data_IF_326677583063
#
_entry.id   IF_326677583063
#
_cell.length_a   1.000
_cell.length_b   1.000
_cell.length_c   1.000
_cell.angle_alpha   90.00
_cell.angle_beta   90.00
_cell.angle_gamma   90.00
#
_symmetry.space_group_name_H-M   'P 1'
#
loop_
_entity.id
_entity.type
_entity.pdbx_description
1 polymer ?
#
# COMPACT_ATOMS: atom_id res chain seq x y z
N UNK A 1 39.58 21.69 -28.40
CA UNK A 1 39.54 20.44 -28.16
C UNK A 1 38.60 20.06 -26.93
N UNK A 2 37.09 20.02 -26.82
CA UNK A 2 36.22 18.48 -27.04
C UNK A 2 36.45 18.16 -24.95
N UNK A 3 35.89 18.70 -24.19
CA UNK A 3 34.20 17.99 -24.12
C UNK A 3 34.32 16.46 -23.33
N UNK A 4 33.72 16.22 -22.42
CA UNK A 4 33.18 14.86 -22.28
C UNK A 4 33.73 14.94 -20.44
N UNK A 5 32.80 15.03 -19.88
CA UNK A 5 31.12 14.34 -19.74
C UNK A 5 31.33 13.00 -18.68
N UNK A 6 30.41 13.87 -17.39
CA UNK A 6 30.60 12.73 -16.40
C UNK A 6 29.65 11.73 -16.46
N UNK A 7 29.94 10.37 -15.91
CA UNK A 7 29.61 9.41 -15.96
C UNK A 7 28.45 9.07 -14.57
N UNK A 8 27.32 9.81 -14.98
CA UNK A 8 26.38 9.85 -13.73
C UNK A 8 25.55 8.76 -14.30
N UNK A 9 25.46 7.84 -13.23
CA UNK A 9 24.75 6.63 -13.42
C UNK A 9 23.27 6.68 -13.34
N UNK A 10 22.75 5.90 -13.97
CA UNK A 10 20.97 5.92 -14.28
C UNK A 10 20.80 5.58 -12.97
N UNK A 11 20.21 6.43 -12.00
CA UNK A 11 19.49 5.97 -11.09
C UNK A 11 17.90 6.70 -10.90
N UNK A 12 17.11 5.61 -11.12
CA UNK A 12 15.39 5.41 -11.21
C UNK A 12 15.59 5.90 -12.52
N UNK A 13 15.31 5.22 -13.48
CA UNK A 13 14.77 5.06 -15.08
C UNK A 13 13.80 4.04 -15.13
N UNK A 14 12.49 3.94 -15.19
CA UNK A 14 11.96 2.19 -16.03
C UNK A 14 12.61 1.97 -17.10
N UNK A 15 12.83 0.74 -16.35
CA UNK A 15 13.44 -0.51 -17.80
C UNK A 15 12.32 -0.34 -19.06
N UNK A 16 12.75 -0.54 -20.22
CA UNK A 16 12.21 -0.84 -21.45
C UNK A 16 11.44 -1.83 -21.30
N UNK A 17 11.57 -2.57 -20.26
CA UNK A 17 9.91 -3.58 -20.07
C UNK A 17 9.85 -3.33 -19.36
N UNK A 18 9.57 -2.33 -18.00
CA UNK A 18 8.54 -1.80 -17.18
C UNK A 18 7.62 -0.86 -18.01
N UNK A 19 8.79 0.08 -19.07
CA UNK A 19 7.93 0.76 -19.30
C UNK A 19 6.91 0.45 -20.83
N UNK A 20 6.95 -0.93 -21.36
CA UNK A 20 6.36 -1.23 -22.27
C UNK A 20 5.15 -1.72 -21.43
N UNK A 21 5.55 -2.89 -20.55
CA UNK A 21 4.20 -3.45 -19.32
C UNK A 21 2.95 -2.35 -19.03
N UNK A 22 3.64 -1.15 -18.62
CA UNK A 22 2.95 0.24 -17.92
C UNK A 22 2.54 0.97 -19.14
N UNK A 23 2.63 1.09 -20.66
CA UNK A 23 2.02 1.85 -21.20
C UNK A 23 1.17 2.63 -20.48
N UNK A 24 0.14 1.72 -20.90
CA UNK A 24 -1.20 2.87 -20.49
C UNK A 24 -1.18 3.30 -19.36
N UNK A 25 -0.84 2.86 -18.22
CA UNK A 25 -0.64 3.34 -17.00
C UNK A 25 -0.19 4.86 -17.06
N UNK A 26 1.02 4.88 -17.47
CA UNK A 26 2.00 5.89 -18.14
C UNK A 26 1.47 6.99 -18.52
N UNK A 27 0.11 6.54 -19.80
CA UNK A 27 -0.69 7.42 -20.28
C UNK A 27 -1.57 8.20 -19.70
N UNK A 28 -2.10 7.38 -18.41
CA UNK A 28 -2.80 8.33 -17.54
C UNK A 28 -2.38 9.49 -16.50
N UNK A 29 -1.37 8.55 -15.83
CA UNK A 29 -0.67 9.23 -14.81
C UNK A 29 0.87 10.17 -15.04
N UNK A 30 1.51 9.57 -16.29
CA UNK A 30 2.57 10.34 -16.87
C UNK A 30 3.94 9.43 -16.34
N UNK A 31 5.18 9.42 -17.05
CA UNK A 31 6.13 8.69 -16.34
C UNK A 31 6.95 8.95 -14.91
N UNK A 32 6.71 10.07 -14.84
CA UNK A 32 7.57 10.76 -12.88
C UNK A 32 6.13 10.01 -12.17
N UNK A 33 5.43 9.73 -12.16
CA UNK A 33 4.38 9.21 -11.78
C UNK A 33 4.58 7.80 -11.18
N UNK A 34 4.22 7.35 -12.86
CA UNK A 34 4.72 5.93 -12.29
C UNK A 34 6.06 5.32 -11.78
N UNK A 35 7.62 6.43 -11.87
CA UNK A 35 8.74 6.71 -11.56
C UNK A 35 8.86 6.63 -10.18
N UNK A 36 7.74 7.60 -9.42
CA UNK A 36 7.18 7.25 -7.80
C UNK A 36 6.62 6.07 -7.24
N UNK A 37 5.73 5.34 -7.75
CA UNK A 37 4.73 4.52 -7.66
C UNK A 37 6.30 3.52 -7.36
N UNK A 38 7.16 3.08 -8.44
CA UNK A 38 7.65 2.14 -8.56
C UNK A 38 8.43 1.94 -7.58
N UNK A 39 9.25 3.24 -6.67
CA UNK A 39 10.12 3.06 -5.97
C UNK A 39 9.14 3.16 -4.22
N UNK A 40 7.94 3.32 -4.48
CA UNK A 40 6.98 2.95 -3.16
C UNK A 40 7.27 1.70 -2.48
N UNK A 41 7.12 1.76 -1.21
CA UNK A 41 7.42 0.71 -0.24
C UNK A 41 5.64 0.62 0.83
N UNK A 42 4.60 0.12 0.46
CA UNK A 42 3.39 -0.08 1.27
C UNK A 42 3.31 -1.33 2.32
N UNK A 43 2.91 -0.51 3.39
CA UNK A 43 2.65 -2.20 4.52
C UNK A 43 0.98 -1.99 4.41
N UNK A 44 0.70 -3.12 4.61
CA UNK A 44 -1.21 -3.75 4.62
C UNK A 44 -0.76 -4.65 5.87
N UNK A 45 -1.88 -4.29 6.59
CA UNK A 45 -1.92 -5.58 8.03
C UNK A 45 -3.61 -5.98 7.62
N UNK A 46 -3.86 -6.78 7.96
CA UNK A 46 -5.14 -7.58 7.81
C UNK A 46 -5.46 -7.84 6.61
N UNK A 47 -5.56 -9.07 6.01
CA UNK A 47 -6.16 -9.50 5.09
C UNK A 47 -7.33 -10.19 5.40
N UNK A 48 -8.51 -9.69 3.92
CA UNK A 48 -9.44 -9.92 3.84
C UNK A 48 -9.59 -9.51 2.74
N UNK A 49 -10.93 -9.69 1.96
CA UNK A 49 -11.71 -9.43 0.72
C UNK A 49 -11.48 -8.02 0.24
N UNK A 50 -11.23 -7.11 1.36
CA UNK A 50 -11.20 -5.38 0.61
C UNK A 50 -10.16 -5.34 0.35
N UNK A 51 -9.01 -5.59 1.62
CA UNK A 51 -7.51 -5.20 1.31
C UNK A 51 -6.84 -6.40 0.43
N UNK A 52 -7.43 -7.37 0.00
CA UNK A 52 -7.03 -8.45 -1.14
C UNK A 52 -7.39 -7.59 -2.44
N UNK A 53 -8.39 -6.80 -2.53
CA UNK A 53 -8.27 -5.91 -3.80
C UNK A 53 -7.40 -5.01 -4.16
N UNK A 54 -7.29 -3.95 -2.91
CA UNK A 54 -6.00 -2.98 -2.76
C UNK A 54 -4.86 -3.92 -2.95
N UNK A 55 -4.55 -4.88 -2.60
CA UNK A 55 -2.88 -5.18 -3.02
C UNK A 55 -2.81 -5.49 -4.13
N UNK A 56 -3.84 -6.45 -4.86
CA UNK A 56 -4.16 -6.62 -6.39
C UNK A 56 -3.81 -5.34 -7.08
N UNK A 57 -4.35 -4.21 -6.86
CA UNK A 57 -4.53 -3.08 -7.60
C UNK A 57 -3.41 -2.27 -7.36
N UNK A 58 -2.77 -2.58 -6.66
CA UNK A 58 -1.33 -1.44 -6.62
C UNK A 58 -0.41 -2.78 -6.72
N UNK A 59 -0.21 -3.82 -6.69
CA UNK A 59 0.73 -4.84 -7.54
C UNK A 59 0.59 -4.85 -9.06
N UNK A 60 -0.59 -4.58 -9.28
CA UNK A 60 -0.81 -4.48 -10.94
C UNK A 60 -0.54 -2.66 -11.45
N UNK A 61 -0.60 -2.24 -11.11
CA UNK A 61 -0.12 -1.09 -10.78
C UNK A 61 1.44 -0.38 -10.91
N UNK A 62 2.35 -1.64 -10.00
CA UNK A 62 3.50 -1.61 -10.43
C UNK A 62 4.04 -1.02 -9.14
N UNK A 63 3.90 -1.09 -8.15
CA UNK A 63 4.13 -0.54 -6.97
C UNK A 63 5.86 -1.03 -6.30
N UNK A 64 6.44 -0.50 -6.24
CA UNK A 64 7.86 -0.92 -5.69
C UNK A 64 7.94 -2.15 -5.14
N UNK A 65 7.65 -2.08 -3.38
CA UNK A 65 7.04 -2.92 -3.12
C UNK A 65 5.83 -2.96 -1.84
N UNK A 66 5.59 -4.25 -1.15
CA UNK A 66 4.23 -4.35 -0.89
C UNK A 66 4.72 -5.68 0.12
N UNK A 67 4.45 -5.05 1.60
CA UNK A 67 4.36 -5.77 2.86
C UNK A 67 3.39 -6.22 3.46
N UNK A 68 2.98 -7.90 3.46
CA UNK A 68 1.96 -7.72 4.24
C UNK A 68 1.87 -8.47 5.41
N UNK A 69 0.91 -8.04 6.37
CA UNK A 69 0.93 -8.46 7.95
C UNK A 69 -0.26 -9.11 8.42
N UNK A 70 -0.48 -10.55 8.30
CA UNK A 70 -1.48 -11.06 9.09
C UNK A 70 -0.98 -12.35 9.37
N UNK A 71 -1.14 -12.72 10.43
CA UNK A 71 -0.64 -13.87 11.24
C UNK A 71 -1.72 -14.77 11.57
N UNK A 72 -2.73 -14.31 11.13
CA UNK A 72 -3.73 -15.19 11.63
C UNK A 72 -4.27 -16.82 10.22
N UNK A 73 -4.03 -17.77 10.75
CA UNK A 73 -4.40 -18.97 9.52
C UNK A 73 -5.74 -18.87 9.29
N UNK A 74 -5.14 -19.01 8.16
CA UNK A 74 -6.30 -19.22 6.84
C UNK A 74 -7.75 -19.74 7.37
N UNK A 75 -8.70 -19.38 6.88
CA UNK A 75 -10.16 -20.46 7.37
C UNK A 75 -10.90 -20.86 5.98
N UNK A 76 -11.76 -21.80 6.55
CA UNK A 76 -12.46 -21.72 5.01
C UNK A 76 -13.49 -20.56 4.64
N UNK A 77 -13.45 -20.36 6.09
CA UNK A 77 -14.39 -18.39 5.72
C UNK A 77 -13.81 -17.48 4.83
N UNK A 78 -12.66 -17.54 4.41
CA UNK A 78 -11.53 -16.22 3.86
C UNK A 78 -12.02 -16.88 2.32
N UNK A 79 -11.83 -18.24 2.14
CA UNK A 79 -12.05 -18.91 0.73
C UNK A 79 -13.33 -18.02 0.20
N UNK A 80 -13.81 -17.54 0.70
CA UNK A 80 -15.37 -17.02 0.04
C UNK A 80 -15.41 -15.30 -0.54
N UNK A 81 -14.20 -14.95 0.25
CA UNK A 81 -14.09 -13.48 0.40
C UNK A 81 -12.50 -13.36 -0.63
N UNK A 82 -11.73 -14.21 -0.56
CA UNK A 82 -10.27 -14.00 -0.91
C UNK A 82 -9.59 -14.88 -1.92
N UNK A 83 -9.88 -14.08 -3.00
CA UNK A 83 -9.38 -15.14 -4.42
C UNK A 83 -7.93 -15.19 -4.35
N UNK A 84 -7.12 -14.63 -3.47
CA UNK A 84 -5.42 -14.76 -3.07
C UNK A 84 -5.23 -16.34 -2.71
N UNK A 85 -6.33 -16.90 -2.28
CA UNK A 85 -6.17 -18.14 -1.49
C UNK A 85 -6.70 -19.50 -2.28
N UNK A 86 -5.57 -19.56 -2.78
CA UNK A 86 -6.38 -20.99 -3.56
C UNK A 86 -7.02 -22.14 -3.16
N UNK A 87 -7.82 -22.63 -3.47
CA UNK A 87 -8.97 -23.92 -2.74
C UNK A 87 -8.29 -24.95 -2.48
N UNK A 88 -7.10 -25.24 -2.65
CA UNK A 88 -6.45 -26.42 -2.33
C UNK A 88 -5.83 -26.43 -0.78
N UNK A 89 -6.78 -27.20 0.12
CA UNK A 89 -6.23 -27.13 1.69
C UNK A 89 -4.41 -27.69 1.48
N UNK A 90 -4.00 -27.94 0.62
CA UNK A 90 -2.30 -28.70 0.75
C UNK A 90 -1.64 -27.82 0.81
N UNK A 91 -2.37 -25.92 -0.12
CA UNK A 91 -1.01 -25.20 -0.27
C UNK A 91 -1.51 -24.18 0.92
N UNK A 92 -3.06 -23.87 1.34
CA UNK A 92 -3.01 -22.97 2.57
C UNK A 92 -3.28 -23.99 4.21
N UNK A 93 -2.69 -25.09 4.57
CA UNK A 93 -3.45 -25.26 5.76
C UNK A 93 -2.08 -25.22 6.72
N UNK A 94 -2.57 -24.59 7.79
CA UNK A 94 -1.90 -24.24 8.92
C UNK A 94 -0.89 -22.94 8.61
N UNK A 95 -1.15 -22.12 7.40
CA UNK A 95 -0.05 -21.04 6.76
C UNK A 95 -1.29 -19.99 6.95
N UNK A 96 -0.47 -18.54 7.18
CA UNK A 96 -1.10 -17.25 7.96
C UNK A 96 -1.89 -16.79 6.33
N UNK A 97 -2.65 -15.98 6.60
CA UNK A 97 -3.21 -15.39 5.52
C UNK A 97 -2.21 -14.37 4.69
N UNK A 98 -1.01 -13.83 5.48
CA UNK A 98 -0.51 -12.59 4.63
C UNK A 98 0.74 -13.97 3.84
N UNK A 99 0.71 -15.25 4.17
CA UNK A 99 1.96 -15.75 4.03
C UNK A 99 1.52 -16.23 2.27
N UNK A 100 0.05 -17.08 2.47
CA UNK A 100 -0.69 -16.99 0.91
C UNK A 100 -0.85 -16.37 0.17
N UNK A 101 -1.78 -15.08 0.68
CA UNK A 101 -1.60 -14.22 -0.14
C UNK A 101 -0.19 -13.63 -0.78
N UNK A 102 0.75 -13.27 -0.27
CA UNK A 102 2.43 -12.77 -1.33
C UNK A 102 2.34 -13.79 -1.93
N UNK A 103 2.57 -15.04 -2.17
CA UNK A 103 2.86 -16.28 -2.88
C UNK A 103 1.91 -16.12 -4.27
N UNK A 104 0.69 -15.75 -4.02
CA UNK A 104 -0.25 -15.37 -5.07
C UNK A 104 -0.14 -14.04 -6.07
N UNK A 105 0.15 -13.04 -5.08
CA UNK A 105 0.75 -11.44 -5.69
C UNK A 105 1.51 -11.34 -6.25
N UNK A 106 2.81 -12.65 -6.16
CA UNK A 106 3.95 -12.85 -6.82
C UNK A 106 3.65 -12.58 -8.30
N UNK A 107 2.66 -13.38 -8.62
CA UNK A 107 2.47 -14.22 -9.90
C UNK A 107 1.86 -12.83 -10.98
N UNK A 108 0.81 -11.55 -10.36
CA UNK A 108 0.41 -11.15 -10.96
C UNK A 108 1.18 -9.66 -11.52
N UNK A 109 2.15 -9.41 -10.83
CA UNK A 109 3.47 -8.31 -10.94
C UNK A 109 4.86 -8.94 -10.67
N UNK A 110 6.07 -9.67 -11.49
CA UNK A 110 6.88 -10.13 -11.15
C UNK A 110 7.96 -9.01 -10.86
N UNK A 111 7.38 -7.57 -11.12
CA UNK A 111 8.63 -6.45 -11.38
C UNK A 111 8.05 -6.01 -9.53
N UNK A 112 6.93 -6.31 -8.89
CA UNK A 112 6.78 -6.15 -7.62
C UNK A 112 7.62 -6.91 -6.51
N UNK A 113 7.65 -6.52 -5.88
CA UNK A 113 8.23 -6.85 -4.95
C UNK A 113 7.22 -7.15 -3.25
N UNK A 114 6.76 -8.49 -3.34
CA UNK A 114 5.91 -8.86 -1.97
C UNK A 114 7.06 -9.42 -1.40
N UNK A 115 6.52 -9.14 0.53
CA UNK A 115 7.19 -9.35 1.17
C UNK A 115 6.24 -9.72 2.72
N UNK A 116 6.38 -10.84 3.66
CA UNK A 116 5.12 -11.43 4.82
C UNK A 116 6.60 -10.20 6.04
N UNK A 117 5.52 -9.89 6.52
CA UNK A 117 6.21 -9.18 7.94
C UNK A 117 4.95 -9.68 9.32
N UNK A 118 5.45 -10.44 9.99
CA UNK A 118 5.47 -11.25 10.77
C UNK A 118 4.76 -9.73 12.54
N UNK A 119 3.96 -10.62 13.27
CA UNK A 119 3.37 -9.76 14.24
C UNK A 119 2.00 -9.68 14.19
N UNK A 120 2.15 -8.28 15.41
CA UNK A 120 0.61 -8.06 15.56
C UNK A 120 0.57 -6.51 15.43
N UNK A 121 0.17 -5.36 14.24
CA UNK A 121 -0.05 -3.98 14.83
C UNK A 121 0.05 -3.24 15.55
N UNK A 122 -0.46 -3.65 17.04
CA UNK A 122 -0.52 -2.99 18.04
C UNK A 122 1.19 -2.77 19.03
N UNK A 123 1.85 -4.16 17.99
CA UNK A 123 3.36 -3.83 18.44
C UNK A 123 4.30 -2.98 17.44
N UNK A 124 3.70 -2.60 16.77
CA UNK A 124 4.75 -1.84 15.76
C UNK A 124 5.25 -0.65 16.36
N UNK A 125 6.56 -0.49 16.23
CA UNK A 125 7.56 0.81 16.80
C UNK A 125 7.66 1.85 15.80
N UNK A 126 8.18 2.81 16.01
CA UNK A 126 7.94 3.88 14.83
C UNK A 126 9.31 3.20 13.95
N UNK A 127 10.43 2.72 14.07
CA UNK A 127 11.79 2.38 13.64
C UNK A 127 11.42 1.07 12.41
N UNK A 128 10.30 0.52 12.81
CA UNK A 128 9.82 -0.53 12.07
C UNK A 128 8.72 0.42 10.65
N UNK A 129 7.92 1.53 11.19
CA UNK A 129 7.46 1.88 10.34
C UNK A 129 8.11 3.35 9.25
N UNK A 130 9.58 3.66 9.30
CA UNK A 130 10.25 4.14 8.94
C UNK A 130 10.58 3.60 7.52
N UNK A 131 10.54 2.37 7.63
CA UNK A 131 10.70 1.51 6.32
C UNK A 131 9.24 1.55 5.47
N UNK A 132 8.57 2.17 5.37
CA UNK A 132 7.40 2.22 4.27
C UNK A 132 7.14 3.78 4.14
N UNK A 133 6.24 3.82 3.11
CA UNK A 133 5.81 5.40 2.59
C UNK A 133 4.48 5.49 2.94
N UNK A 134 3.71 4.42 2.57
CA UNK A 134 2.40 4.05 3.00
C UNK A 134 2.05 2.85 4.12
N UNK A 135 0.78 3.26 5.15
CA UNK A 135 0.53 2.13 5.62
C UNK A 135 -0.88 2.00 5.84
N UNK A 136 -1.27 0.88 5.60
CA UNK A 136 -2.91 0.57 5.50
C UNK A 136 -3.16 -0.34 6.36
N UNK A 137 -3.96 -0.09 7.18
CA UNK A 137 -5.00 -1.04 8.37
C UNK A 137 -6.26 -1.29 7.96
N UNK A 138 -6.36 -2.49 8.49
CA UNK A 138 -7.58 -2.78 8.46
C UNK A 138 -7.81 -4.60 9.08
N UNK A 139 -9.14 -4.57 9.91
CA UNK A 139 -9.38 -5.43 10.73
C UNK A 139 -8.38 -4.93 11.95
N UNK A 140 -8.43 -4.00 12.37
CA UNK A 140 -7.83 -3.69 13.44
C UNK A 140 -8.59 -2.49 14.52
N UNK A 141 -8.01 -2.53 16.36
CA UNK A 141 -8.94 -2.03 17.27
C UNK A 141 -9.07 -0.68 16.90
N UNK A 142 -9.62 0.18 17.32
CA UNK A 142 -9.65 1.81 17.15
C UNK A 142 -8.33 2.15 17.45
N UNK A 143 -8.38 1.28 19.10
CA UNK A 143 -7.11 1.54 19.63
C UNK A 143 -5.53 1.83 18.98
N UNK A 144 -5.30 0.52 18.17
CA UNK A 144 -4.12 0.20 17.06
C UNK A 144 -4.09 1.25 16.18
N UNK A 145 -5.18 1.30 15.57
CA UNK A 145 -5.05 2.78 14.37
C UNK A 145 -5.17 3.82 14.78
N UNK A 146 -5.95 4.56 16.10
CA UNK A 146 -5.18 5.44 16.70
C UNK A 146 -3.77 5.58 16.91
N UNK A 147 -2.80 4.83 17.55
CA UNK A 147 -1.49 4.48 17.86
C UNK A 147 -0.77 4.54 17.08
N UNK A 148 -1.09 3.77 15.47
CA UNK A 148 -0.37 3.72 14.25
C UNK A 148 -0.36 5.17 13.72
N UNK A 149 -1.59 5.86 13.78
CA UNK A 149 -1.67 7.53 13.30
C UNK A 149 -1.17 8.20 13.78
N UNK A 150 -0.66 8.52 15.15
CA UNK A 150 0.10 9.24 15.83
C UNK A 150 1.04 8.54 15.70
N UNK A 151 1.65 7.50 15.67
CA UNK A 151 2.95 7.35 15.38
C UNK A 151 3.51 7.35 13.90
N UNK A 152 2.96 7.65 12.90
CA UNK A 152 3.44 7.52 11.49
C UNK A 152 3.91 9.20 11.34
N UNK A 153 2.34 10.16 11.87
CA UNK A 153 2.91 11.39 12.54
C UNK A 153 4.31 11.79 13.18
N UNK A 154 4.26 10.95 13.81
CA UNK A 154 5.75 11.74 14.57
C UNK A 154 7.16 11.00 13.99
N UNK A 155 6.70 10.74 12.73
CA UNK A 155 7.76 10.36 12.20
C UNK A 155 8.71 11.45 11.59
N UNK A 156 10.03 11.26 11.23
CA UNK A 156 10.68 12.58 10.22
C UNK A 156 10.40 11.91 8.39
N UNK A 157 10.09 10.88 8.33
CA UNK A 157 10.19 10.53 7.40
C UNK A 157 8.38 10.90 6.74
N UNK A 158 7.68 11.19 6.13
CA UNK A 158 6.74 11.47 5.41
C UNK A 158 5.29 9.96 5.29
N UNK A 159 5.11 9.52 6.29
CA UNK A 159 4.44 7.99 5.93
C UNK A 159 2.71 8.48 6.12
N UNK A 160 2.16 7.85 4.73
CA UNK A 160 0.47 8.25 4.28
C UNK A 160 0.12 7.43 5.10
N UNK A 161 -0.78 7.78 6.13
CA UNK A 161 -1.75 6.30 6.69
C UNK A 161 -3.52 6.39 6.39
N UNK A 162 -3.28 5.01 6.21
CA UNK A 162 -4.95 4.70 5.87
C UNK A 162 -5.70 3.99 6.74
N UNK A 163 -6.37 3.61 7.17
CA UNK A 163 -7.52 2.87 7.23
C UNK A 163 -8.60 2.38 6.41
N UNK A 164 -9.17 1.20 6.41
CA UNK A 164 -10.02 0.91 5.61
C UNK A 164 -10.46 -0.99 6.06
N UNK A 165 -12.25 -0.60 6.31
CA UNK A 165 -12.96 -1.50 6.36
C UNK A 165 -14.29 -1.75 5.83
N UNK A 166 -14.66 -3.23 5.36
CA UNK A 166 -15.97 -3.36 4.88
C UNK A 166 -17.15 -4.15 5.77
N UNK A 167 -17.81 -4.05 6.90
CA UNK A 167 -18.93 -4.86 7.04
C UNK A 167 -20.19 -4.71 6.69
N UNK A 168 -20.63 -5.62 6.02
CA UNK A 168 -21.64 -6.10 5.06
C UNK A 168 -22.08 -5.31 4.30
N UNK A 169 -23.13 -4.21 3.97
CA UNK A 169 -23.28 -3.12 2.75
C UNK A 169 -22.47 -1.54 3.12
N UNK A 170 -21.37 -1.58 4.30
CA UNK A 170 -20.93 -0.44 4.67
C UNK A 170 -19.57 -0.83 4.15
N UNK A 171 -19.19 0.45 4.08
CA UNK A 171 -17.65 0.61 3.80
C UNK A 171 -17.04 2.16 4.42
N UNK A 172 -15.98 2.25 4.85
CA UNK A 172 -15.52 2.75 5.71
C UNK A 172 -13.79 3.01 4.95
N UNK A 173 -13.57 4.19 4.94
CA UNK A 173 -12.09 4.79 4.62
C UNK A 173 -11.72 5.71 5.20
N UNK A 174 -10.47 5.61 5.78
CA UNK A 174 -10.03 7.12 6.99
C UNK A 174 -8.78 7.31 5.74
N UNK A 175 -8.25 8.45 5.70
CA UNK A 175 -6.94 8.96 5.01
C UNK A 175 -6.43 9.81 5.69
N UNK A 176 -4.82 9.77 6.21
CA UNK A 176 -4.35 11.11 6.62
C UNK A 176 -2.77 10.76 5.93
N UNK A 177 -2.78 11.72 4.87
CA UNK A 177 -1.64 12.55 4.18
C UNK A 177 -0.90 13.48 4.97
N UNK A 178 -1.22 14.13 6.07
CA UNK A 178 -0.36 14.90 6.94
C UNK A 178 -0.70 15.97 6.53
N UNK A 179 0.50 16.74 6.04
CA UNK A 179 0.60 18.22 5.17
C UNK A 179 1.16 17.59 4.06
N UNK A 180 0.29 17.63 2.45
CA UNK A 180 0.41 16.56 1.48
C UNK A 180 0.49 17.87 0.27
N UNK A 181 1.55 17.59 -0.27
CA UNK A 181 1.55 18.99 -1.43
C UNK A 181 1.31 18.14 -2.83
N UNK A 182 0.64 18.27 -3.62
CA UNK A 182 0.61 17.21 -5.18
C UNK A 182 0.85 18.41 -6.22
N UNK A 183 0.27 18.05 -7.45
CA UNK A 183 0.23 18.79 -8.46
C UNK A 183 -1.02 18.27 -9.31
N UNK A 184 -1.48 19.44 -9.85
CA UNK A 184 -2.79 19.19 -10.16
C UNK A 184 -3.27 19.73 -11.72
N UNK A 185 -3.39 18.61 -12.91
CA UNK A 185 -3.63 19.24 -13.87
C UNK A 185 -4.77 19.78 -14.50
N UNK A 186 -4.90 21.09 -14.67
CA UNK A 186 -6.11 21.89 -14.72
C UNK A 186 -6.78 21.43 -16.57
N UNK A 187 -7.76 21.78 -16.28
CA UNK A 187 -8.65 21.87 -18.21
C UNK A 187 -7.73 22.79 -19.10
N UNK A 188 -7.10 22.49 -20.03
CA UNK A 188 -6.13 22.93 -20.63
C UNK A 188 -4.71 22.73 -20.32
N UNK A 189 -4.22 21.53 -19.37
CA UNK A 189 -3.12 21.24 -19.64
C UNK A 189 -1.45 21.95 -18.73
N UNK A 190 -2.38 23.21 -18.13
CA UNK A 190 -1.43 24.20 -17.32
C UNK A 190 -1.88 22.75 -15.91
N UNK A 191 -0.39 22.76 -15.11
CA UNK A 191 -0.08 22.24 -13.78
C UNK A 191 0.01 23.65 -12.67
N UNK A 192 -0.35 23.03 -11.74
CA UNK A 192 -0.68 24.14 -10.37
C UNK A 192 -0.28 22.85 -9.50
N UNK A 193 0.59 23.74 -8.28
CA UNK A 193 1.03 22.86 -7.10
C UNK A 193 0.01 23.65 -5.83
N UNK A 194 -0.52 22.25 -5.45
CA UNK A 194 -1.77 22.50 -4.47
C UNK A 194 -1.42 21.74 -3.05
N UNK A 195 -1.55 21.79 -2.40
CA UNK A 195 -1.49 21.94 -0.89
C UNK A 195 -2.73 21.30 0.10
N UNK A 196 -2.74 20.20 0.88
CA UNK A 196 -4.06 19.73 1.79
C UNK A 196 -3.41 19.23 2.80
N UNK A 197 -3.88 19.42 3.92
CA UNK A 197 -3.59 19.41 5.07
C UNK A 197 -4.81 18.55 5.93
N UNK A 198 -4.06 17.09 6.16
CA UNK A 198 -5.24 15.93 6.88
C UNK A 198 -5.06 16.27 8.37
N UNK A 199 -6.22 16.40 8.77
CA UNK A 199 -6.43 15.64 10.87
C UNK A 199 -6.42 14.37 11.34
N UNK A 200 -5.42 14.26 11.97
CA UNK A 200 -4.99 12.72 12.65
C UNK A 200 -6.44 12.16 13.18
N UNK A 201 -6.44 10.80 12.86
CA UNK A 201 -7.68 10.41 13.39
C UNK A 201 -7.92 10.22 14.45
N UNK A 202 -9.23 10.37 14.57
CA UNK A 202 -10.03 10.52 16.09
C UNK A 202 -11.07 9.22 16.01
N UNK A 203 -11.68 9.53 17.27
CA UNK A 203 -12.63 8.26 18.18
C UNK A 203 -14.18 8.52 16.91
N UNK A 204 -14.81 9.68 16.35
CA UNK A 204 -15.57 9.81 15.94
C UNK A 204 -15.91 9.62 14.45
N UNK A 205 -14.45 9.68 13.59
CA UNK A 205 -14.18 9.62 12.40
C UNK A 205 -14.10 8.20 11.92
N UNK A 206 -14.37 7.01 12.68
CA UNK A 206 -14.75 6.10 12.53
C UNK A 206 -16.13 5.29 13.06
N UNK A 207 -17.21 4.92 12.35
CA UNK A 207 -18.57 4.57 11.99
C UNK A 207 -18.66 3.61 12.74
N UNK A 208 -17.24 2.40 12.14
CA UNK A 208 -17.20 0.84 12.82
C UNK A 208 -16.94 0.58 14.21
N UNK A 209 -16.24 1.62 15.10
CA UNK A 209 -15.74 1.49 16.00
C UNK A 209 -16.54 0.88 17.29
N UNK A 210 -17.73 1.33 17.16
CA UNK A 210 -18.60 1.07 18.45
C UNK A 210 -19.48 -0.63 17.79
N UNK A 211 -19.06 -0.87 17.30
CA UNK A 211 -19.59 -2.39 16.59
C UNK A 211 -18.53 -3.81 16.58
#
# INVERSE_FOLDING_TARGET
MDGGGGAGGAEGELTAQETALYDRQIRVWGVDAQKRLSKAHVLVCGMNGTTIEFCKNIVLAGVGSLSLMDDNVVTEEDLNANFLIPPDESIYGGRSRAQVCCESLIDFNPMVRVFVEKGDPSLIDGEFLDKFDIVVLSRASLKTKLLINENCRKRSKHIAFYTIDCKDSCGEIFVDLQKHSYVQKKPGGATEQQELTYSSLQVDDLVFSDF
#
